data_IF_836272908932
#
_entry.id   IF_836272908932
#
_cell.length_a   1.000
_cell.length_b   1.000
_cell.length_c   1.000
_cell.angle_alpha   90.00
_cell.angle_beta   90.00
_cell.angle_gamma   90.00
#
_symmetry.space_group_name_H-M   'P 1'
#
loop_
_entity.id
_entity.type
_entity.pdbx_description
1 polymer ?
#
# COMPACT_ATOMS: atom_id res chain seq x y z
N UNK A 1 -49.52 -9.62 -11.93
CA UNK A 1 -48.99 -8.90 -12.71
C UNK A 1 -48.24 -7.53 -12.09
N UNK A 2 -46.93 -7.46 -12.89
CA UNK A 2 -45.67 -7.74 -12.47
C UNK A 2 -45.04 -6.46 -11.27
N UNK A 3 -44.91 -6.58 -10.04
CA UNK A 3 -44.13 -5.37 -9.37
C UNK A 3 -43.31 -4.63 -9.79
N UNK A 4 -43.13 -3.24 -9.83
CA UNK A 4 -42.54 -2.56 -10.62
C UNK A 4 -41.28 -2.18 -8.98
N UNK A 5 -40.49 -3.07 -9.10
CA UNK A 5 -39.51 -3.03 -8.21
C UNK A 5 -38.06 -1.92 -8.46
N UNK A 6 -38.01 -1.42 -7.27
CA UNK A 6 -37.26 -0.50 -7.18
C UNK A 6 -36.11 0.13 -7.70
N UNK A 7 -35.55 0.79 -8.55
CA UNK A 7 -34.42 0.36 -9.41
C UNK A 7 -33.57 1.33 -8.22
N UNK A 8 -32.63 0.50 -7.84
CA UNK A 8 -31.65 0.53 -6.95
C UNK A 8 -30.64 1.16 -7.98
N UNK A 9 -30.43 2.63 -7.65
CA UNK A 9 -29.29 3.55 -8.35
C UNK A 9 -28.08 3.21 -7.64
N UNK A 10 -27.69 2.01 -7.78
CA UNK A 10 -26.38 1.90 -7.69
C UNK A 10 -25.23 2.68 -8.48
N UNK A 11 -25.37 4.01 -8.07
CA UNK A 11 -23.83 4.48 -8.40
C UNK A 11 -22.91 4.25 -7.93
N UNK A 12 -22.36 3.82 -8.66
CA UNK A 12 -20.64 3.35 -8.97
C UNK A 12 -19.92 4.59 -8.93
N UNK A 13 -19.41 3.73 -7.24
CA UNK A 13 -18.25 4.52 -6.80
C UNK A 13 -16.69 5.00 -7.79
N UNK A 14 -16.86 4.70 -8.96
CA UNK A 14 -15.87 5.05 -9.25
C UNK A 14 -14.60 5.81 -8.74
N UNK A 15 -13.75 6.03 -7.63
CA UNK A 15 -12.98 6.77 -7.25
C UNK A 15 -11.54 6.16 -7.55
N UNK A 16 -11.67 6.34 -9.35
CA UNK A 16 -10.13 6.15 -9.89
C UNK A 16 -9.22 7.55 -9.39
N UNK A 17 -8.99 7.38 -8.21
CA UNK A 17 -7.83 8.19 -7.51
C UNK A 17 -6.57 8.56 -8.71
N UNK A 18 -6.38 9.64 -8.75
CA UNK A 18 -5.25 9.89 -10.04
C UNK A 18 -4.07 9.42 -8.94
N UNK A 19 -3.53 8.89 -9.20
CA UNK A 19 -2.03 8.13 -8.30
C UNK A 19 -1.22 9.77 -8.21
N UNK A 20 -1.27 10.63 -7.15
CA UNK A 20 -0.21 11.85 -6.68
C UNK A 20 1.26 11.11 -6.36
N UNK A 21 2.00 11.44 -6.87
CA UNK A 21 3.29 11.34 -6.72
C UNK A 21 3.52 11.49 -5.22
N UNK A 22 2.99 12.67 -4.79
CA UNK A 22 3.19 13.29 -3.46
C UNK A 22 3.05 12.80 -2.16
N UNK A 23 1.77 11.08 -2.86
CA UNK A 23 1.40 10.18 -2.08
C UNK A 23 2.88 9.20 -1.88
N UNK A 24 3.79 9.32 -2.29
CA UNK A 24 4.65 7.97 -2.27
C UNK A 24 5.93 8.59 -1.75
N UNK A 25 6.84 7.97 -1.21
CA UNK A 25 8.27 8.10 -0.98
C UNK A 25 9.31 7.08 -1.19
N UNK A 26 10.60 7.85 -1.50
CA UNK A 26 11.59 7.00 -1.56
C UNK A 26 12.09 5.77 -0.77
N UNK A 27 13.06 5.22 -0.85
CA UNK A 27 13.16 3.84 -0.60
C UNK A 27 14.00 4.61 0.56
N UNK A 28 15.15 5.56 0.77
CA UNK A 28 15.05 5.96 1.95
C UNK A 28 14.42 6.09 2.96
N UNK A 29 13.49 7.44 2.64
CA UNK A 29 12.39 7.44 3.67
C UNK A 29 11.39 6.60 4.16
N UNK A 30 11.33 5.96 3.47
CA UNK A 30 10.42 4.55 3.72
C UNK A 30 11.29 4.24 4.50
N UNK A 31 12.87 4.11 4.71
CA UNK A 31 13.18 3.28 5.48
C UNK A 31 13.18 3.74 6.66
N UNK A 32 13.03 4.95 6.75
CA UNK A 32 13.06 5.86 7.93
C UNK A 32 11.94 5.64 8.58
N UNK A 33 11.09 5.69 8.05
CA UNK A 33 9.44 5.75 8.38
C UNK A 33 9.24 4.13 9.11
N UNK A 34 9.98 3.00 8.68
CA UNK A 34 9.75 1.88 9.31
C UNK A 34 11.51 1.49 10.22
N UNK A 35 11.98 2.62 10.37
CA UNK A 35 12.71 2.05 11.44
C UNK A 35 13.50 0.88 10.97
N UNK A 36 13.75 1.07 9.79
CA UNK A 36 14.87 -0.22 9.53
C UNK A 36 15.62 0.07 8.18
N UNK A 37 17.34 -0.56 8.05
CA UNK A 37 17.89 -0.28 6.93
C UNK A 37 17.53 -0.56 5.60
N UNK A 38 17.84 0.72 4.17
CA UNK A 38 17.20 0.71 3.56
C UNK A 38 17.12 -0.78 2.48
N UNK A 39 18.37 -1.51 2.88
CA UNK A 39 18.65 -2.93 2.25
C UNK A 39 17.81 -3.99 2.69
N UNK A 40 17.22 -3.72 4.45
CA UNK A 40 16.40 -4.49 4.43
C UNK A 40 14.70 -4.38 3.64
N UNK A 41 14.82 -2.83 3.37
CA UNK A 41 13.26 -2.77 2.95
C UNK A 41 12.85 -2.95 1.38
N UNK A 42 14.54 -3.10 0.89
CA UNK A 42 14.78 -3.75 -0.57
C UNK A 42 14.35 -4.96 -0.80
N UNK A 43 14.49 -5.83 0.27
CA UNK A 43 14.61 -7.58 0.37
C UNK A 43 13.12 -7.58 0.46
N UNK A 44 12.28 -6.65 1.52
CA UNK A 44 11.30 -6.90 1.84
C UNK A 44 10.29 -6.88 0.42
N UNK A 45 10.37 -5.32 -0.11
CA UNK A 45 9.95 -4.84 -1.58
C UNK A 45 10.03 -6.36 -2.38
N UNK A 46 11.28 -6.49 -2.60
CA UNK A 46 11.52 -7.83 -3.71
C UNK A 46 11.14 -9.33 -3.24
N UNK A 47 10.77 -9.46 -1.89
CA UNK A 47 9.95 -10.83 -1.54
C UNK A 47 8.40 -10.02 -1.37
N UNK A 48 8.15 -8.83 -1.44
CA UNK A 48 6.42 -8.81 -2.20
C UNK A 48 5.68 -8.45 -1.06
N UNK A 49 6.80 -8.46 0.41
CA UNK A 49 5.78 -8.11 1.71
C UNK A 49 4.99 -6.55 1.71
N UNK A 50 5.92 -5.82 1.02
CA UNK A 50 5.37 -4.41 0.77
C UNK A 50 5.55 -3.87 -0.57
N UNK A 51 4.09 -3.30 -1.18
CA UNK A 51 3.71 -3.21 -2.57
C UNK A 51 4.95 -2.10 -2.52
N UNK A 52 5.60 -2.19 -4.00
CA UNK A 52 6.56 -1.01 -4.84
C UNK A 52 6.13 -0.80 -5.85
N UNK A 53 5.99 0.47 -5.95
CA UNK A 53 6.02 0.71 -7.62
C UNK A 53 7.25 0.97 -8.04
N UNK A 54 7.65 1.46 -9.62
CA UNK A 54 8.94 1.58 -10.55
C UNK A 54 7.96 2.54 -11.05
N UNK A 55 8.71 3.97 -10.81
CA UNK A 55 8.77 5.38 -11.48
C UNK A 55 9.01 5.30 -13.09
N UNK A 56 8.18 5.12 -13.74
CA UNK A 56 7.83 4.99 -15.06
C UNK A 56 9.28 5.74 -16.30
N UNK A 57 9.44 6.91 -15.26
CA UNK A 57 10.52 7.71 -16.12
C UNK A 57 11.69 7.84 -15.45
N UNK A 58 12.20 7.54 -14.24
CA UNK A 58 13.75 7.32 -13.75
C UNK A 58 13.76 6.05 -12.98
N UNK A 59 12.66 4.85 -12.96
CA UNK A 59 13.08 3.38 -12.88
C UNK A 59 13.18 3.54 -10.66
N UNK A 60 12.66 4.64 -10.27
CA UNK A 60 13.00 4.40 -8.89
C UNK A 60 12.25 3.74 -8.29
N UNK A 61 12.54 3.27 -7.08
CA UNK A 61 11.18 2.57 -6.15
C UNK A 61 10.33 3.51 -5.42
N UNK A 62 9.31 3.42 -5.08
CA UNK A 62 8.39 4.46 -4.98
C UNK A 62 7.47 3.49 -4.00
N UNK A 63 7.04 3.73 -2.50
CA UNK A 63 6.30 3.59 -1.47
C UNK A 63 5.15 4.13 -1.08
N UNK A 64 3.75 3.35 -1.65
CA UNK A 64 2.76 4.75 -0.70
C UNK A 64 2.84 4.73 1.09
N UNK A 65 3.02 5.21 1.27
CA UNK A 65 2.85 6.01 2.75
C UNK A 65 1.89 5.15 3.42
N UNK A 66 0.53 4.97 2.67
CA UNK A 66 -0.90 4.25 3.04
C UNK A 66 0.11 2.72 3.28
N UNK A 67 0.55 1.92 2.44
CA UNK A 67 0.91 0.67 3.04
C UNK A 67 2.09 0.73 3.66
N UNK A 68 3.41 1.39 4.16
CA UNK A 68 3.97 1.43 4.73
C UNK A 68 3.14 1.10 6.17
N UNK A 69 2.20 1.93 6.78
CA UNK A 69 1.26 2.31 7.94
C UNK A 69 0.59 0.65 7.96
N UNK A 70 -0.06 0.12 6.84
CA UNK A 70 -0.66 -1.24 6.72
C UNK A 70 0.52 -2.05 7.19
N UNK A 71 1.52 -2.36 6.96
CA UNK A 71 2.84 -3.06 7.05
C UNK A 71 3.11 -2.45 8.76
N UNK A 72 3.10 -1.96 9.17
CA UNK A 72 3.68 -1.21 10.28
C UNK A 72 2.26 -1.95 11.74
N UNK A 73 1.14 -1.79 11.38
CA UNK A 73 -0.09 -2.45 11.42
C UNK A 73 -0.07 -3.99 11.88
N UNK A 74 0.59 -4.70 10.66
CA UNK A 74 0.75 -6.15 10.77
C UNK A 74 2.04 -6.79 11.60
N UNK A 75 2.62 -5.57 11.07
CA UNK A 75 4.21 -6.41 11.83
C UNK A 75 4.25 -6.01 13.92
N UNK A 76 3.69 -5.00 13.83
CA UNK A 76 3.01 -4.65 15.42
C UNK A 76 2.15 -5.72 16.10
N UNK A 77 1.80 -6.60 15.69
CA UNK A 77 1.09 -7.49 16.20
C UNK A 77 1.81 -8.94 16.83
N UNK A 78 2.11 -9.01 18.27
CA UNK A 78 3.05 -9.90 18.95
C UNK A 78 2.67 -11.62 18.57
N UNK A 79 3.88 -11.60 18.20
CA UNK A 79 3.97 -13.45 17.95
C UNK A 79 2.87 -14.26 19.37
N UNK A 80 2.19 -14.77 18.93
CA UNK A 80 1.96 -15.43 20.43
C UNK A 80 3.02 -16.77 20.29
N UNK A 81 3.52 -16.81 21.22
CA UNK A 81 4.53 -18.35 21.32
C UNK A 81 3.82 -19.35 20.99
N UNK A 82 4.43 -20.34 19.84
CA UNK A 82 4.37 -21.29 19.59
C UNK A 82 4.56 -22.73 21.02
N UNK A 83 3.41 -22.45 21.69
CA UNK A 83 3.29 -24.00 22.74
C UNK A 83 4.25 -25.26 22.02
#
# INVERSE_FOLDING_TARGET
MIDLGELQTTRGKGNRQMTKLSEYVKTAEAAEILGVAQNTLRKWAERGDIPMHRNPANGYRLFKRSDLDRFLKKTAKPIKPKA
#
